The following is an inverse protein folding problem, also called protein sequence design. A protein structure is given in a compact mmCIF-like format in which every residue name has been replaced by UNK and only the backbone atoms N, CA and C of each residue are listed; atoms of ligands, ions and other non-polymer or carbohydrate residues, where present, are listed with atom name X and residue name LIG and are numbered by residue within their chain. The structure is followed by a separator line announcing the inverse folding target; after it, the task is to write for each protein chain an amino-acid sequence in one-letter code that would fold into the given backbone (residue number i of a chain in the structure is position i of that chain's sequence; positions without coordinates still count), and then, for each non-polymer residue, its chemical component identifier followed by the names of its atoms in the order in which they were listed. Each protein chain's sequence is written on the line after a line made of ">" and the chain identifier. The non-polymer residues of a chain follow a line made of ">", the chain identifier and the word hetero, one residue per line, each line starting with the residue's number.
data_IF_275951412267
#
_entry.id   IF_275951412267
#
_cell.length_a   1.000
_cell.length_b   1.000
_cell.length_c   1.000
_cell.angle_alpha   90.00
_cell.angle_beta   90.00
_cell.angle_gamma   90.00
#
_symmetry.space_group_name_H-M   'P 1'
#
loop_
_entity.id
_entity.type
_entity.pdbx_description
1 polymer ?
#
# COMPACT_ATOMS: atom_id res chain seq x y z
N UNK A 1 23.92 -9.14 15.47
CA UNK A 1 23.26 -10.38 15.31
C UNK A 1 21.75 -9.66 15.08
N UNK A 2 21.22 -8.37 15.97
CA UNK A 2 19.92 -7.55 15.69
C UNK A 2 20.31 -6.42 14.75
N UNK A 3 21.47 -6.30 14.86
CA UNK A 3 21.50 -4.78 13.55
C UNK A 3 21.74 -5.27 11.63
N UNK A 4 22.06 -6.49 11.63
CA UNK A 4 21.90 -7.15 10.73
C UNK A 4 20.56 -7.20 9.96
N UNK A 5 19.73 -7.86 11.08
CA UNK A 5 18.22 -8.10 10.77
C UNK A 5 17.49 -6.64 10.42
N UNK A 6 17.72 -5.88 11.43
CA UNK A 6 16.74 -4.34 11.03
C UNK A 6 17.16 -3.78 9.97
N UNK A 7 18.39 -3.86 9.48
CA UNK A 7 19.38 -3.13 8.38
C UNK A 7 18.26 -3.88 7.28
N UNK A 8 18.69 -5.31 7.03
CA UNK A 8 17.75 -6.00 6.12
C UNK A 8 16.82 -5.96 6.15
N UNK A 9 15.55 -5.65 6.93
CA UNK A 9 14.51 -5.44 7.05
C UNK A 9 14.11 -4.55 6.76
N UNK A 10 14.61 -3.06 6.91
CA UNK A 10 14.39 -1.47 6.31
C UNK A 10 14.70 -1.75 5.06
N UNK A 11 15.60 -2.51 4.38
CA UNK A 11 16.00 -2.09 3.26
C UNK A 11 14.99 -3.19 2.43
N UNK A 12 14.91 -4.20 2.73
CA UNK A 12 13.80 -5.37 1.85
C UNK A 12 12.67 -4.33 1.82
N UNK A 13 12.02 -4.03 3.32
CA UNK A 13 10.64 -2.95 2.82
C UNK A 13 10.78 -1.77 1.92
N UNK A 14 11.40 -1.26 1.95
CA UNK A 14 12.15 -0.19 1.22
C UNK A 14 11.89 -0.41 -0.24
N UNK A 15 12.76 -1.46 -0.56
CA UNK A 15 12.69 -2.20 -1.95
C UNK A 15 11.56 -2.50 -2.65
N UNK A 16 10.56 -3.64 -1.30
CA UNK A 16 9.73 -3.73 -2.27
C UNK A 16 8.28 -2.69 -2.18
N UNK A 17 8.04 -1.49 -1.40
CA UNK A 17 7.26 -0.78 -1.70
C UNK A 17 7.44 0.20 -2.54
N UNK A 18 9.31 0.31 -2.55
CA UNK A 18 9.41 1.13 -3.97
C UNK A 18 8.64 0.34 -5.73
N UNK A 19 9.38 -1.33 -5.60
CA UNK A 19 8.65 -1.81 -6.29
C UNK A 19 7.27 -2.03 -6.81
N UNK A 20 6.21 -1.93 -6.09
CA UNK A 20 5.24 -1.95 -5.64
C UNK A 20 4.72 -0.19 -6.21
N UNK A 21 5.21 0.19 -5.90
CA UNK A 21 4.69 1.54 -6.85
C UNK A 21 5.11 1.89 -8.34
N UNK A 22 6.22 1.44 -8.86
CA UNK A 22 6.50 1.29 -10.01
C UNK A 22 5.88 0.45 -11.00
N UNK A 23 5.80 -0.77 -10.33
CA UNK A 23 4.99 -2.03 -11.24
C UNK A 23 2.94 -1.06 -10.85
N UNK A 24 2.70 -0.96 -10.40
CA UNK A 24 1.30 0.30 -9.81
C UNK A 24 1.45 0.96 -10.86
N UNK A 25 2.37 1.95 -10.95
CA UNK A 25 2.30 3.20 -11.86
C UNK A 25 2.49 2.55 -13.03
N UNK A 26 3.10 1.44 -13.91
CA UNK A 26 3.57 1.12 -15.31
C UNK A 26 2.28 0.00 -15.80
N UNK A 27 2.24 -0.81 -14.94
CA UNK A 27 1.57 -1.90 -15.05
C UNK A 27 0.39 -1.91 -14.83
N UNK A 28 -0.27 -2.07 -13.79
CA UNK A 28 -1.19 -1.62 -13.19
C UNK A 28 -2.20 -0.25 -13.83
N UNK A 29 -1.81 0.64 -13.54
CA UNK A 29 -2.79 1.74 -13.97
C UNK A 29 -2.30 2.67 -15.29
N UNK A 30 -1.17 2.27 -15.56
CA UNK A 30 -0.62 2.59 -17.35
C UNK A 30 -0.40 4.38 -17.09
N UNK A 31 0.09 4.71 -15.79
CA UNK A 31 -0.28 6.22 -15.59
C UNK A 31 1.57 6.79 -16.33
N UNK A 32 0.95 7.30 -17.77
CA UNK A 32 1.89 8.30 -18.86
C UNK A 32 3.02 9.05 -18.31
N UNK A 33 2.60 9.68 -16.82
CA UNK A 33 2.56 10.94 -16.06
C UNK A 33 4.37 10.99 -15.57
N UNK A 34 5.12 12.07 -16.28
CA UNK A 34 6.44 12.36 -15.21
C UNK A 34 5.94 11.80 -13.82
N UNK A 35 6.90 10.57 -13.25
CA UNK A 35 7.19 10.59 -11.75
C UNK A 35 7.28 11.98 -11.07
N UNK A 36 6.31 12.57 -10.69
CA UNK A 36 6.13 13.70 -9.67
C UNK A 36 6.61 13.18 -7.91
N UNK A 37 7.10 14.04 -7.50
CA UNK A 37 6.99 13.56 -5.54
C UNK A 37 6.19 13.54 -5.06
N UNK A 38 5.01 14.59 -5.77
CA UNK A 38 3.75 14.11 -4.79
C UNK A 38 2.86 13.04 -4.90
N UNK A 39 3.08 12.84 -5.96
CA UNK A 39 2.15 10.83 -6.31
C UNK A 39 2.97 10.17 -5.42
N UNK A 40 4.94 9.93 -5.24
CA UNK A 40 5.55 9.19 -4.24
C UNK A 40 4.70 9.31 -2.42
N UNK A 41 4.53 10.58 -1.96
CA UNK A 41 3.99 11.15 -0.71
C UNK A 41 2.45 10.45 -0.75
N UNK A 42 1.89 11.14 -2.01
CA UNK A 42 0.56 10.28 -1.90
C UNK A 42 0.06 9.01 -1.62
N UNK A 43 0.84 8.03 -2.38
CA UNK A 43 1.22 6.52 -2.58
C UNK A 43 1.52 6.34 -1.28
N UNK A 44 2.55 6.98 0.01
CA UNK A 44 3.30 6.27 0.53
C UNK A 44 2.17 6.52 2.12
N UNK A 45 1.37 7.79 1.59
CA UNK A 45 0.26 7.70 2.45
C UNK A 45 -0.88 6.99 2.61
N UNK A 46 -1.25 6.30 1.13
CA UNK A 46 -2.23 5.54 1.22
C UNK A 46 -1.96 3.98 1.94
N UNK A 47 -0.70 3.76 1.39
CA UNK A 47 0.17 2.28 1.73
C UNK A 47 0.76 2.44 3.50
N UNK A 48 0.40 3.27 3.98
CA UNK A 48 0.41 3.40 5.48
C UNK A 48 -0.73 3.12 6.36
N UNK A 49 -1.57 4.23 5.84
CA UNK A 49 -3.26 3.69 5.52
C UNK A 49 -3.63 1.74 5.76
N UNK A 50 -3.42 1.62 4.13
CA UNK A 50 -3.50 0.37 4.19
C UNK A 50 -3.03 -0.69 5.68
N UNK A 51 -1.71 -0.32 5.50
CA UNK A 51 -0.93 -1.26 6.89
C UNK A 51 -1.60 -0.96 7.88
N UNK A 52 -1.90 -0.10 8.52
CA UNK A 52 -2.53 0.63 10.04
C UNK A 52 -3.68 0.10 10.14
N UNK A 53 -4.86 0.27 9.07
CA UNK A 53 -6.13 -0.02 9.04
C UNK A 53 -5.72 -1.77 8.62
N UNK A 54 -5.09 -2.60 8.27
CA UNK A 54 -5.24 -3.60 8.27
C UNK A 54 -4.67 -4.30 9.60
N UNK A 55 -3.64 -3.58 10.48
CA UNK A 55 -3.22 -3.88 11.64
C UNK A 55 -4.49 -3.70 12.81
N UNK A 56 -5.33 -2.90 12.85
CA UNK A 56 -6.47 -2.75 13.25
C UNK A 56 -7.27 -3.33 12.97
N UNK A 57 -7.82 -4.17 11.81
CA UNK A 57 -8.63 -5.25 11.58
C UNK A 57 -8.53 -6.60 12.16
N UNK A 58 -7.20 -6.85 11.87
CA UNK A 58 -6.35 -7.82 12.61
C UNK A 58 -6.67 -7.77 14.18
N UNK A 59 -6.16 -7.11 15.12
CA UNK A 59 -6.58 -6.70 15.97
C UNK A 59 -8.28 -7.18 17.07
N UNK A 60 -9.12 -6.17 15.72
CA UNK A 60 -10.15 -6.45 16.01
C UNK A 60 -10.87 -7.50 15.71
N UNK A 61 -10.67 -7.78 14.95
CA UNK A 61 -11.01 -9.34 14.69
C UNK A 61 -10.71 -10.65 15.62
N UNK A 62 -9.52 -10.29 16.06
CA UNK A 62 -8.73 -11.21 16.94
C UNK A 62 -8.79 -11.13 18.06
N UNK A 63 -9.54 -10.38 18.84
CA UNK A 63 -9.73 -9.58 20.15
C UNK A 63 -11.13 -10.07 20.80
N UNK A 64 -11.73 -8.74 19.62
CA UNK A 64 -13.03 -8.70 20.22
C UNK A 64 -14.45 -10.10 19.44
N UNK A 65 -13.71 -10.59 18.59
CA UNK A 65 -14.74 -11.80 17.66
C UNK A 65 -14.20 -13.26 17.84
N UNK A 66 -13.04 -13.15 18.68
CA UNK A 66 -11.92 -14.26 19.06
C UNK A 66 -11.96 -15.27 17.96
N UNK A 67 -11.46 -14.75 16.71
CA UNK A 67 -11.47 -15.25 15.43
C UNK A 67 -9.65 -15.79 15.28
N UNK A 68 -9.51 -17.14 15.08
CA UNK A 68 -8.11 -17.01 14.94
C UNK A 68 -7.07 -16.19 14.23
N UNK A 69 -6.18 -15.90 14.42
CA UNK A 69 -4.87 -14.66 14.36
C UNK A 69 -5.11 -15.03 12.53
N UNK A 70 -4.89 -16.44 11.83
CA UNK A 70 -4.92 -16.69 10.64
C UNK A 70 -5.97 -16.11 10.07
N UNK A 71 -6.46 -16.58 10.32
CA UNK A 71 -8.29 -15.99 9.58
C UNK A 71 -8.22 -14.13 9.80
N UNK A 72 -8.26 -14.21 11.12
CA UNK A 72 -8.13 -12.51 10.93
C UNK A 72 -7.33 -11.57 9.98
N UNK A 73 -6.05 -11.99 9.80
CA UNK A 73 -5.11 -11.92 8.85
C UNK A 73 -5.88 -11.93 7.23
N UNK A 74 -6.49 -12.95 7.01
CA UNK A 74 -7.29 -12.30 5.84
C UNK A 74 -8.36 -11.56 5.70
N UNK A 75 -8.80 -11.01 6.70
CA UNK A 75 -9.85 -9.62 6.58
C UNK A 75 -8.83 -8.28 6.32
N UNK A 76 -7.78 -8.31 7.37
CA UNK A 76 -6.83 -7.13 7.57
C UNK A 76 -6.07 -6.91 6.13
N UNK A 77 -5.88 -7.97 5.63
CA UNK A 77 -4.63 -8.24 3.90
C UNK A 77 -6.09 -7.67 3.11
N UNK A 78 -6.94 -7.75 3.08
CA UNK A 78 -8.17 -7.98 1.83
C UNK A 78 -8.04 -6.59 2.00
N UNK A 79 -8.66 -5.68 2.95
CA UNK A 79 -8.66 -4.63 3.20
C UNK A 79 -7.18 -3.38 3.09
N UNK A 80 -6.16 -4.36 3.18
CA UNK A 80 -4.73 -3.65 2.73
C UNK A 80 -4.87 -3.47 1.10
N UNK A 81 -5.62 -4.60 0.76
CA UNK A 81 -5.49 -4.68 -0.85
C UNK A 81 -6.56 -3.22 -1.50
N UNK A 82 -7.15 -3.37 -1.05
CA UNK A 82 -8.78 -3.01 -1.42
C UNK A 82 -8.42 -1.33 -1.27
N UNK A 83 -7.78 -0.89 -0.23
CA UNK A 83 -7.46 0.38 0.24
C UNK A 83 -5.98 0.55 -0.76
N UNK A 84 -5.41 0.13 -0.99
CA UNK A 84 -3.93 0.43 -1.84
C UNK A 84 -4.55 0.55 -3.48
N UNK A 85 -5.17 -0.36 -3.86
CA UNK A 85 -5.45 -0.37 -5.06
C UNK A 85 -6.84 1.32 -5.32
N UNK A 86 -7.32 1.07 -4.41
CA UNK A 86 -8.65 2.30 -4.81
C UNK A 86 -8.00 3.53 -4.38
N UNK A 87 -7.41 3.79 -2.98
CA UNK A 87 -6.19 4.80 -2.95
C UNK A 87 -5.50 5.56 -4.12
N UNK A 88 -4.37 4.13 -4.88
CA UNK A 88 -3.50 4.25 -6.09
C UNK A 88 -4.62 4.61 -7.19
N UNK A 89 -5.59 4.10 -7.73
CA UNK A 89 -6.25 4.80 -8.42
C UNK A 89 -7.17 5.97 -8.90
N UNK A 90 -7.68 6.66 -7.53
CA UNK A 90 -8.28 7.51 -7.02
C UNK A 90 -7.74 9.19 -6.83
N UNK A 91 -6.54 8.17 -6.27
CA UNK A 91 -5.85 9.72 -4.89
C UNK A 91 -4.37 9.62 -5.88
N UNK A 92 -3.59 8.50 -6.17
CA UNK A 92 -2.26 8.82 -6.53
C UNK A 92 -2.59 8.81 -8.12
N UNK A 93 -2.68 7.97 -8.98
CA UNK A 93 -3.05 7.95 -10.31
C UNK A 93 -3.74 8.48 -10.77
N UNK A 94 -4.31 9.76 -10.38
CA UNK A 94 -5.66 10.34 -11.23
C UNK A 94 -5.09 10.64 -12.44
N UNK A 95 -6.14 9.41 -13.78
CA UNK A 95 -5.86 10.11 -14.81
C UNK A 95 -6.52 11.39 -15.26
N UNK A 96 -5.75 12.38 -15.88
CA UNK A 96 -5.75 13.63 -15.99
C UNK A 96 -6.09 13.58 -17.25
N UNK A 97 -7.67 13.53 -17.37
CA UNK A 97 -8.52 13.47 -18.64
C UNK A 97 -7.19 14.76 -19.94
N UNK A 98 -7.24 14.02 -20.45
CA UNK A 98 -6.42 15.00 -21.54
C UNK A 98 -7.55 16.07 -21.96
N UNK A 99 -7.32 16.98 -21.68
CA UNK A 99 -8.63 18.20 -21.96
C UNK A 99 -8.03 18.74 -23.47
N UNK A 100 -9.20 17.97 -24.30
CA UNK A 100 -8.79 18.36 -25.97
C UNK A 100 -8.76 20.05 -26.19
N UNK A 101 -7.44 20.28 -26.34
CA UNK A 101 -7.40 21.81 -25.98
C UNK A 101 -6.75 21.88 -27.64
#
# INVERSE_FOLDING_TARGET
>A
MSANIIFSSVLGYSIGVFTSYYLGKIWVFKSEEVVQFLEIIRFLIVYIIGGAGMTLIIIWLNNELNIDYKASWIGGATFAIINNYLGSKYIVFKKHKKRLS
#
